data_IF_198583955118
#
_entry.id   IF_198583955118
#
_cell.length_a   1.000
_cell.length_b   1.000
_cell.length_c   1.000
_cell.angle_alpha   90.00
_cell.angle_beta   90.00
_cell.angle_gamma   90.00
#
_symmetry.space_group_name_H-M   'P 1'
#
loop_
_entity.id
_entity.type
_entity.pdbx_description
1 polymer ?
#
# COMPACT_ATOMS: atom_id res chain seq x y z
N UNK A 1 8.83 -5.07 -25.71
CA UNK A 1 7.98 -5.91 -24.87
C UNK A 1 7.84 -5.99 -22.94
N UNK A 2 6.34 -6.27 -22.82
CA UNK A 2 5.97 -5.60 -22.00
C UNK A 2 6.96 -5.87 -20.25
N UNK A 3 7.05 -5.09 -19.71
CA UNK A 3 7.51 -5.93 -18.42
C UNK A 3 6.66 -6.05 -16.84
N UNK A 4 6.14 -7.10 -17.28
CA UNK A 4 4.82 -7.34 -15.85
C UNK A 4 5.35 -7.43 -14.90
N UNK A 5 6.36 -6.90 -14.30
CA UNK A 5 7.11 -6.94 -13.03
C UNK A 5 6.78 -5.21 -12.82
N UNK A 6 7.13 -4.65 -13.79
CA UNK A 6 7.05 -2.86 -13.87
C UNK A 6 5.64 -2.59 -13.60
N UNK A 7 4.91 -3.02 -14.85
CA UNK A 7 3.08 -3.26 -15.11
C UNK A 7 2.94 -2.84 -13.47
N UNK A 8 2.86 -3.88 -12.70
CA UNK A 8 2.24 -4.77 -11.60
C UNK A 8 2.52 -3.66 -10.19
N UNK A 9 3.93 -3.41 -10.72
CA UNK A 9 4.40 -2.60 -9.63
C UNK A 9 3.59 -1.15 -9.67
N UNK A 10 3.58 -0.19 -11.03
CA UNK A 10 2.52 0.86 -11.41
C UNK A 10 1.59 0.73 -10.81
N UNK A 11 0.96 -0.49 -11.18
CA UNK A 11 -0.56 -0.48 -10.40
C UNK A 11 -0.57 -0.51 -9.17
N UNK A 12 0.15 -1.42 -8.27
CA UNK A 12 0.36 -1.22 -6.68
C UNK A 12 0.12 0.05 -6.49
N UNK A 13 1.18 0.93 -7.01
CA UNK A 13 1.43 2.40 -6.62
C UNK A 13 0.06 3.34 -6.87
N UNK A 14 -0.74 2.99 -7.76
CA UNK A 14 -2.02 3.89 -8.10
C UNK A 14 -2.76 3.21 -7.26
N UNK A 15 -3.13 1.98 -6.61
CA UNK A 15 -4.16 1.43 -5.98
C UNK A 15 -3.74 2.24 -4.40
N UNK A 16 -2.27 2.19 -4.37
CA UNK A 16 -2.16 2.38 -2.84
C UNK A 16 -2.05 4.24 -2.38
N UNK A 17 -2.02 4.80 -3.91
CA UNK A 17 -2.36 5.99 -3.55
C UNK A 17 -3.93 6.57 -3.97
N UNK A 18 -4.70 5.98 -4.30
CA UNK A 18 -5.95 6.31 -4.49
C UNK A 18 -6.57 5.79 -3.32
N UNK A 19 -5.68 4.59 -2.42
CA UNK A 19 -6.73 4.46 -1.33
C UNK A 19 -6.26 5.49 -0.43
N UNK A 20 -5.27 6.09 -0.44
CA UNK A 20 -4.62 7.24 0.21
C UNK A 20 -5.32 8.52 0.10
N UNK A 21 -5.93 9.01 -1.14
CA UNK A 21 -6.26 10.02 -1.41
C UNK A 21 -8.46 10.03 -0.90
N UNK A 22 -8.59 8.65 -1.06
CA UNK A 22 -9.67 8.36 -0.31
C UNK A 22 -9.80 8.06 0.98
N UNK A 23 -8.60 7.84 2.15
CA UNK A 23 -8.40 7.95 3.16
C UNK A 23 -8.55 9.22 3.75
N UNK A 24 -7.96 10.60 3.15
CA UNK A 24 -7.91 11.76 3.36
C UNK A 24 -9.15 11.92 3.00
N UNK A 25 -10.06 12.04 2.17
CA UNK A 25 -11.15 12.05 1.90
C UNK A 25 -12.08 12.35 2.92
N UNK A 26 -11.80 11.06 3.34
CA UNK A 26 -12.59 10.57 4.45
C UNK A 26 -12.71 10.85 5.74
N UNK A 27 -11.20 11.76 5.98
CA UNK A 27 -11.15 12.13 7.29
C UNK A 27 -10.37 11.47 8.05
N UNK A 28 -9.55 10.05 7.98
CA UNK A 28 -9.20 9.14 8.31
C UNK A 28 -7.44 9.58 7.94
N UNK A 29 -7.10 10.41 7.06
CA UNK A 29 -5.56 10.70 7.37
C UNK A 29 -5.43 12.59 7.15
N UNK A 30 -4.08 12.91 7.86
CA UNK A 30 -4.57 14.26 7.69
C UNK A 30 -3.61 14.58 5.99
N UNK A 31 -4.26 15.90 5.55
CA UNK A 31 -3.66 16.02 4.28
C UNK A 31 -1.74 16.81 4.56
N UNK A 32 -1.33 15.91 4.66
CA UNK A 32 0.32 16.36 5.33
C UNK A 32 0.92 15.46 3.95
N UNK A 33 2.17 16.52 3.43
CA UNK A 33 3.11 15.52 2.97
C UNK A 33 3.62 14.18 3.33
N UNK A 34 3.35 13.62 2.38
CA UNK A 34 4.11 12.14 2.86
C UNK A 34 5.38 12.05 2.53
N UNK A 35 6.19 10.75 2.66
CA UNK A 35 7.26 10.51 2.69
C UNK A 35 6.76 9.46 1.39
N UNK A 36 7.89 9.13 0.63
CA UNK A 36 8.13 8.30 -0.65
C UNK A 36 8.15 6.81 0.06
N UNK A 37 7.47 6.07 -0.57
CA UNK A 37 7.09 4.47 -0.53
C UNK A 37 8.23 3.73 -1.64
N UNK A 38 8.32 2.43 -0.82
CA UNK A 38 8.95 1.61 -2.03
C UNK A 38 7.96 0.03 -1.61
N UNK A 39 7.98 -0.51 -2.70
CA UNK A 39 7.58 -1.64 -3.27
C UNK A 39 8.44 -3.16 -3.66
N UNK A 40 8.78 -3.87 -2.80
CA UNK A 40 9.62 -5.10 -2.95
C UNK A 40 9.07 -6.30 -3.37
N UNK A 41 9.79 -7.32 -3.82
CA UNK A 41 9.38 -8.25 -3.79
C UNK A 41 10.16 -9.24 -3.03
N UNK A 42 9.03 -9.79 -2.15
CA UNK A 42 9.52 -10.50 -1.15
C UNK A 42 10.84 -11.77 -1.52
N UNK A 43 11.77 -12.33 0.01
CA UNK A 43 12.02 -13.31 -0.31
C UNK A 43 11.05 -14.53 -0.49
N UNK A 44 10.52 -14.73 -0.01
CA UNK A 44 9.45 -15.44 0.84
C UNK A 44 8.41 -14.87 0.66
N UNK A 45 7.98 -16.40 -0.53
CA UNK A 45 6.74 -16.10 -1.22
C UNK A 45 4.91 -16.19 -0.62
N UNK A 46 5.51 -16.77 0.74
CA UNK A 46 4.29 -16.58 2.01
C UNK A 46 3.83 -15.25 2.27
N UNK A 47 4.58 -14.23 1.56
CA UNK A 47 4.64 -13.00 2.26
C UNK A 47 3.77 -12.51 0.71
N UNK A 48 3.42 -12.87 -0.31
CA UNK A 48 2.93 -13.12 -1.24
C UNK A 48 3.73 -12.84 -2.42
N UNK A 49 3.48 -11.95 -3.77
CA UNK A 49 4.32 -11.49 -5.00
C UNK A 49 4.94 -9.98 -4.83
N UNK A 50 4.37 -9.32 -4.05
CA UNK A 50 5.32 -8.21 -3.77
C UNK A 50 4.50 -7.10 -1.93
N UNK A 51 5.46 -6.59 -1.53
CA UNK A 51 5.44 -5.86 -0.17
C UNK A 51 5.44 -4.64 -0.49
N UNK A 52 4.62 -3.45 -0.20
CA UNK A 52 5.01 -2.31 0.36
C UNK A 52 5.17 -2.03 2.00
N UNK A 53 6.08 -0.99 1.54
CA UNK A 53 6.61 -0.45 3.42
C UNK A 53 5.51 0.80 3.69
N UNK A 54 4.69 1.29 2.41
CA UNK A 54 3.75 2.89 2.54
C UNK A 54 3.33 2.74 4.06
N UNK A 55 2.91 2.09 4.78
CA UNK A 55 2.05 2.17 6.36
C UNK A 55 3.28 2.89 7.20
N UNK A 56 4.21 2.03 7.06
CA UNK A 56 5.37 2.02 7.83
C UNK A 56 6.15 3.50 7.77
N UNK A 57 6.38 3.89 6.49
CA UNK A 57 7.04 5.48 6.55
C UNK A 57 5.79 6.04 6.73
N UNK A 58 4.59 6.41 6.42
CA UNK A 58 4.02 7.19 6.75
C UNK A 58 3.18 6.95 8.15
N UNK A 59 3.65 6.21 9.31
CA UNK A 59 3.85 6.48 10.34
C UNK A 59 3.78 7.84 11.18
N UNK A 60 5.02 8.65 11.00
CA UNK A 60 5.43 9.48 11.30
C UNK A 60 4.53 10.68 10.83
N UNK A 61 4.52 10.53 9.58
CA UNK A 61 3.85 12.13 8.91
C UNK A 61 2.63 11.82 9.24
N UNK A 62 2.04 11.09 9.48
CA UNK A 62 0.69 10.83 9.89
C UNK A 62 -0.08 10.67 11.75
N UNK A 63 1.22 10.42 12.43
CA UNK A 63 1.07 10.18 13.68
C UNK A 63 -0.02 9.34 14.10
N UNK A 64 0.57 8.28 13.20
CA UNK A 64 -0.54 6.62 13.45
C UNK A 64 0.38 5.89 13.89
N UNK A 65 -0.17 4.74 14.37
CA UNK A 65 0.66 3.55 14.57
C UNK A 65 0.11 2.46 13.11
N UNK A 66 1.34 2.19 12.21
CA UNK A 66 1.64 1.52 10.51
C UNK A 66 0.75 0.73 10.92
N UNK A 67 -0.18 -0.24 11.78
CA UNK A 67 -1.29 -1.13 11.42
C UNK A 67 -2.40 -0.54 11.27
N UNK A 68 -2.73 0.76 12.07
CA UNK A 68 -4.36 1.79 11.51
C UNK A 68 -3.68 2.04 10.42
N UNK A 69 -3.33 2.16 9.49
CA UNK A 69 -3.09 2.84 8.50
C UNK A 69 -2.64 2.01 7.48
N UNK A 70 -2.27 1.14 7.74
CA UNK A 70 -1.91 -0.41 6.55
C UNK A 70 -3.25 -0.95 6.98
N UNK A 71 -4.52 -0.94 7.45
CA UNK A 71 -6.01 -1.04 7.93
C UNK A 71 -6.56 -0.11 7.04
N UNK A 72 -6.60 1.25 7.28
CA UNK A 72 -7.41 1.88 6.65
C UNK A 72 -7.17 1.68 5.16
N UNK A 73 -5.97 1.65 4.68
CA UNK A 73 -5.48 1.69 3.20
C UNK A 73 -6.24 0.04 2.78
N UNK A 74 -5.95 -0.61 3.31
CA UNK A 74 -6.60 -2.14 3.02
C UNK A 74 -8.43 -1.94 2.53
N UNK A 75 -9.00 -1.14 3.51
CA UNK A 75 -10.03 -1.10 3.26
C UNK A 75 -10.55 -0.37 2.11
N UNK A 76 -9.86 0.56 1.47
CA UNK A 76 -10.43 1.86 0.48
C UNK A 76 -9.50 1.20 -0.82
N UNK A 77 -8.39 -0.30 -0.54
CA UNK A 77 -8.02 -0.35 -2.10
C UNK A 77 -9.09 -1.13 -3.38
N UNK A 78 -9.03 -0.81 -4.12
CA UNK A 78 -9.67 -1.48 -5.30
C UNK A 78 -9.09 -1.65 -6.51
N UNK A 79 -8.64 -2.98 -6.48
CA UNK A 79 -7.83 -3.85 -7.69
C UNK A 79 -8.52 -4.34 -9.04
N UNK A 80 -9.97 -3.75 -9.25
CA UNK A 80 -10.56 -3.66 -10.25
C UNK A 80 -9.12 -3.36 -11.79
N UNK A 81 -8.95 -4.44 -12.67
CA UNK A 81 -8.06 -3.96 -13.79
C UNK A 81 -6.73 -3.78 -13.58
N UNK A 82 -6.32 -4.58 -12.13
CA UNK A 82 -4.96 -4.64 -12.03
C UNK A 82 -5.30 -6.42 -11.66
N UNK A 83 -3.44 -6.49 -11.79
CA UNK A 83 -3.32 -8.15 -11.18
C UNK A 83 -4.09 -9.09 -10.51
N UNK A 84 -4.26 -8.16 -9.35
CA UNK A 84 -4.07 -8.21 -8.12
C UNK A 84 -5.63 -8.66 -7.55
N UNK A 85 -5.64 -9.38 -6.65
CA UNK A 85 -7.36 -9.21 -5.69
C UNK A 85 -7.28 -9.43 -4.69
N UNK A 86 -6.15 -9.00 -3.82
CA UNK A 86 -6.56 -9.17 -2.45
C UNK A 86 -5.24 -8.48 -2.10
N UNK A 87 -5.40 -8.08 -0.28
CA UNK A 87 -4.37 -7.27 0.37
C UNK A 87 -3.94 -7.63 1.52
N UNK A 88 -3.16 -8.45 2.22
CA UNK A 88 -2.54 -8.80 3.58
C UNK A 88 -1.39 -8.09 4.31
N UNK A 89 -2.10 -7.68 5.25
CA UNK A 89 -1.33 -6.78 6.10
C UNK A 89 -0.29 -7.74 7.37
N UNK A 90 1.55 -8.13 7.36
CA UNK A 90 2.28 -8.60 7.71
C UNK A 90 3.24 -7.58 8.51
N UNK A 91 3.53 -8.85 10.03
CA UNK A 91 3.86 -7.51 10.33
C UNK A 91 4.15 -6.67 11.68
N UNK A 92 4.63 -5.28 11.62
CA UNK A 92 4.55 -3.96 12.14
C UNK A 92 3.86 -3.20 10.74
N UNK A 93 3.12 -3.65 9.70
CA UNK A 93 2.15 -2.83 9.05
C UNK A 93 3.07 -3.19 7.32
N UNK A 94 3.60 -4.07 7.34
CA UNK A 94 3.54 -4.42 6.03
C UNK A 94 2.62 -5.04 5.32
N UNK A 95 2.06 -4.18 4.06
CA UNK A 95 1.08 -4.64 2.93
C UNK A 95 1.54 -5.87 1.78
N UNK A 96 1.16 -6.97 1.90
CA UNK A 96 1.63 -7.94 1.05
C UNK A 96 0.42 -8.52 -0.25
N UNK A 97 0.99 -8.50 -0.98
CA UNK A 97 -0.33 -8.16 -2.23
C UNK A 97 0.35 -9.72 -3.37
#
# INVERSE_FOLDING_TARGET
MANLVKEANEQLKEVIMKAMGMAVADGKFEPVPLPPFTIEIPNDKSHGDFAANVAMVCAKALKMNPRQIATILMERMIFDGTYFERCEMAGPGFLNF
#
